data_IF_646557216904
#
_entry.id   IF_646557216904
#
_cell.length_a   1.000
_cell.length_b   1.000
_cell.length_c   1.000
_cell.angle_alpha   90.00
_cell.angle_beta   90.00
_cell.angle_gamma   90.00
#
_symmetry.space_group_name_H-M   'P 1'
#
loop_
_entity.id
_entity.type
_entity.pdbx_description
1 polymer ?
#
# COMPACT_ATOMS: atom_id res chain seq x y z
N UNK A 1 -20.38 21.63 -9.97
CA UNK A 1 -19.64 20.42 -11.33
C UNK A 1 -20.17 19.43 -10.99
N UNK A 2 -20.98 19.22 -11.78
CA UNK A 2 -21.13 17.66 -12.01
C UNK A 2 -20.17 16.74 -11.93
N UNK A 3 -19.83 16.01 -11.14
CA UNK A 3 -18.59 14.94 -11.03
C UNK A 3 -19.40 13.78 -12.02
N UNK A 4 -18.42 14.26 -13.55
CA UNK A 4 -18.62 12.89 -14.17
C UNK A 4 -17.86 11.82 -13.64
N UNK A 5 -18.66 10.60 -13.16
CA UNK A 5 -17.86 9.32 -12.91
C UNK A 5 -18.01 9.21 -14.10
N UNK A 6 -17.09 8.91 -14.46
CA UNK A 6 -16.72 8.17 -16.09
C UNK A 6 -17.43 7.18 -16.40
N UNK A 7 -18.13 6.75 -17.19
CA UNK A 7 -18.93 5.38 -17.95
C UNK A 7 -17.67 4.58 -17.49
N UNK A 8 -16.70 4.77 -18.19
CA UNK A 8 -15.82 3.23 -17.49
C UNK A 8 -15.68 2.93 -15.75
N UNK A 9 -16.30 3.69 -14.84
CA UNK A 9 -16.59 3.07 -13.58
C UNK A 9 -17.81 2.01 -13.99
N UNK A 10 -18.71 2.37 -14.14
CA UNK A 10 -19.56 1.83 -14.51
C UNK A 10 -19.71 0.58 -15.46
N UNK A 11 -19.04 0.71 -16.43
CA UNK A 11 -18.81 -0.65 -17.62
C UNK A 11 -17.73 -1.77 -16.39
N UNK A 12 -16.45 -1.36 -15.88
CA UNK A 12 -16.12 -2.00 -14.30
C UNK A 12 -17.04 -2.59 -13.73
N UNK A 13 -18.05 -2.50 -13.20
CA UNK A 13 -18.49 -2.71 -11.96
C UNK A 13 -19.89 -3.42 -12.84
N UNK A 14 -20.17 -3.61 -14.01
CA UNK A 14 -20.90 -4.50 -14.69
C UNK A 14 -20.37 -5.36 -15.05
N UNK A 15 -18.89 -6.23 -15.53
CA UNK A 15 -18.26 -7.15 -16.16
C UNK A 15 -17.68 -7.53 -14.41
N UNK A 16 -17.55 -7.24 -13.39
CA UNK A 16 -17.53 -7.47 -11.94
C UNK A 16 -18.63 -8.39 -11.48
N UNK A 17 -19.97 -7.74 -11.69
CA UNK A 17 -20.73 -8.05 -11.46
C UNK A 17 -21.08 -9.68 -12.29
N UNK A 18 -21.21 -9.54 -13.80
CA UNK A 18 -21.25 -10.36 -14.28
C UNK A 18 -20.80 -11.60 -13.95
N UNK A 19 -19.34 -11.29 -14.04
CA UNK A 19 -18.76 -12.62 -13.48
C UNK A 19 -18.76 -12.91 -12.03
N UNK A 20 -19.58 -12.71 -11.32
CA UNK A 20 -20.16 -13.04 -10.00
C UNK A 20 -18.63 -12.11 -8.39
N UNK A 21 -18.11 -11.03 -9.00
CA UNK A 21 -16.93 -11.00 -8.01
C UNK A 21 -16.11 -10.62 -8.44
N UNK A 22 -15.17 -9.68 -8.04
CA UNK A 22 -13.79 -9.41 -8.34
C UNK A 22 -12.94 -10.61 -8.47
N UNK A 23 -13.50 -12.00 -7.26
CA UNK A 23 -12.79 -12.78 -7.50
C UNK A 23 -12.34 -13.81 -8.73
N UNK A 24 -13.66 -13.87 -9.29
CA UNK A 24 -13.78 -14.85 -10.54
C UNK A 24 -13.35 -14.41 -11.36
N UNK A 25 -13.45 -12.85 -11.92
CA UNK A 25 -12.46 -12.27 -13.05
C UNK A 25 -11.20 -12.59 -12.42
N UNK A 26 -10.82 -12.33 -11.65
CA UNK A 26 -8.88 -12.79 -11.45
C UNK A 26 -8.78 -14.32 -11.14
N UNK A 27 -9.50 -14.79 -10.73
CA UNK A 27 -9.31 -16.63 -10.92
C UNK A 27 -9.61 -16.89 -12.44
N UNK A 28 -10.92 -16.61 -13.03
CA UNK A 28 -11.00 -16.87 -14.38
C UNK A 28 -10.02 -16.49 -15.48
N UNK A 29 -9.40 -15.45 -15.53
CA UNK A 29 -8.43 -14.67 -16.08
C UNK A 29 -6.91 -15.60 -15.77
N UNK A 30 -6.69 -16.20 -14.32
CA UNK A 30 -5.52 -16.72 -14.59
C UNK A 30 -5.55 -18.21 -15.06
N UNK A 31 -6.65 -18.50 -14.73
CA UNK A 31 -7.12 -20.04 -15.52
C UNK A 31 -6.50 -20.13 -17.32
N UNK A 32 -7.46 -18.83 -17.62
CA UNK A 32 -7.70 -19.02 -18.80
C UNK A 32 -6.54 -18.89 -19.60
N UNK A 33 -5.34 -17.79 -18.87
CA UNK A 33 -4.25 -17.45 -19.49
C UNK A 33 -3.16 -18.68 -19.53
N UNK A 34 -3.44 -19.60 -17.77
CA UNK A 34 -2.84 -21.14 -18.30
C UNK A 34 -3.36 -21.84 -19.15
N UNK A 35 -4.82 -22.18 -19.29
CA UNK A 35 -5.34 -22.81 -20.35
C UNK A 35 -4.32 -22.55 -22.01
N UNK A 36 -4.66 -21.22 -22.21
CA UNK A 36 -4.18 -21.00 -23.46
C UNK A 36 -2.71 -21.15 -23.55
N UNK A 37 -1.99 -21.08 -22.36
CA UNK A 37 -0.39 -21.19 -22.68
C UNK A 37 -0.64 -22.72 -22.51
N UNK A 38 -0.80 -24.16 -22.16
CA UNK A 38 -1.09 -24.69 -22.40
C UNK A 38 -1.40 -25.64 -23.36
N UNK A 39 -2.68 -25.07 -23.78
CA UNK A 39 -2.99 -25.34 -25.09
C UNK A 39 -2.51 -25.02 -26.32
N UNK A 40 -1.40 -23.95 -25.77
CA UNK A 40 -0.71 -23.33 -27.42
C UNK A 40 -1.97 -22.58 -28.10
N UNK A 41 -3.01 -21.73 -27.56
CA UNK A 41 -3.55 -20.93 -28.27
C UNK A 41 -3.93 -19.57 -28.05
N UNK A 42 -4.11 -18.86 -28.73
CA UNK A 42 -4.16 -17.27 -28.26
C UNK A 42 -5.51 -16.87 -26.91
N UNK A 43 -4.69 -15.90 -26.59
CA UNK A 43 -5.51 -15.63 -25.37
C UNK A 43 -6.49 -14.26 -25.82
N UNK A 44 -7.78 -14.82 -26.02
CA UNK A 44 -9.16 -13.62 -25.78
C UNK A 44 -9.48 -13.42 -25.28
N UNK A 45 -9.31 -11.75 -24.63
CA UNK A 45 -9.84 -11.19 -23.61
C UNK A 45 -11.39 -11.69 -23.67
N UNK A 46 -12.13 -11.91 -22.61
CA UNK A 46 -13.54 -11.95 -22.53
C UNK A 46 -13.94 -10.28 -22.04
N UNK A 47 -12.99 -9.59 -21.98
CA UNK A 47 -13.22 -8.29 -20.84
C UNK A 47 -12.88 -7.44 -22.09
N UNK A 48 -13.09 -5.93 -21.70
CA UNK A 48 -12.62 -4.73 -22.21
C UNK A 48 -11.30 -4.32 -21.61
N UNK A 49 -10.52 -3.96 -23.09
CA UNK A 49 -8.59 -3.98 -23.24
C UNK A 49 -8.91 -2.49 -21.94
N UNK A 50 -8.22 -2.50 -21.16
CA UNK A 50 -7.75 -1.96 -20.36
C UNK A 50 -7.08 -0.52 -20.73
N UNK A 51 -7.36 0.49 -20.15
CA UNK A 51 -7.14 1.95 -20.75
C UNK A 51 -5.53 2.00 -20.45
N UNK A 52 -5.27 2.12 -21.43
CA UNK A 52 -3.71 2.97 -21.33
C UNK A 52 -3.28 4.07 -22.27
N UNK A 53 -2.25 4.00 -21.61
CA UNK A 53 -2.15 5.95 -21.97
C UNK A 53 -0.89 6.24 -21.99
N UNK A 54 -0.58 6.35 -23.46
CA UNK A 54 0.75 6.69 -23.91
C UNK A 54 0.89 8.37 -24.09
N UNK A 55 2.07 8.75 -24.02
CA UNK A 55 2.01 10.33 -24.19
C UNK A 55 4.00 10.47 -24.14
N UNK A 56 4.14 9.87 -26.22
CA UNK A 56 5.24 10.49 -26.82
C UNK A 56 6.16 11.68 -26.07
N UNK A 57 7.04 11.82 -25.22
CA UNK A 57 8.16 13.00 -24.94
C UNK A 57 7.71 13.52 -23.32
N UNK A 58 6.52 12.99 -22.65
CA UNK A 58 6.39 13.10 -21.14
C UNK A 58 7.16 12.69 -20.44
N UNK A 59 7.75 13.17 -19.46
CA UNK A 59 8.45 12.76 -18.21
C UNK A 59 7.96 12.20 -17.66
N UNK A 60 8.28 10.91 -16.73
CA UNK A 60 7.95 10.09 -15.88
C UNK A 60 7.85 10.76 -14.44
N UNK A 61 6.54 10.98 -13.55
CA UNK A 61 6.86 10.99 -12.36
C UNK A 61 7.18 9.66 -11.41
N UNK A 62 7.70 9.88 -9.91
CA UNK A 62 8.48 9.14 -9.27
C UNK A 62 7.10 7.65 -9.14
N UNK A 63 5.99 7.78 -8.90
CA UNK A 63 5.11 6.75 -9.29
C UNK A 63 4.71 5.88 -10.10
N UNK A 64 4.70 6.81 -11.54
CA UNK A 64 4.84 5.82 -12.70
C UNK A 64 5.79 5.37 -12.78
N UNK A 65 6.94 5.60 -12.14
CA UNK A 65 8.39 5.03 -12.59
C UNK A 65 8.43 3.59 -11.98
N UNK A 66 7.66 3.64 -10.36
CA UNK A 66 7.44 2.69 -9.81
C UNK A 66 6.20 1.58 -10.26
N UNK A 67 5.17 2.37 -10.94
CA UNK A 67 3.98 1.55 -11.16
C UNK A 67 4.69 0.16 -12.45
N UNK A 68 5.41 1.43 -13.40
CA UNK A 68 5.75 0.74 -14.94
C UNK A 68 7.19 -0.31 -14.41
N UNK A 69 7.92 0.17 -13.24
CA UNK A 69 9.05 -1.07 -13.13
C UNK A 69 8.13 -2.52 -12.04
N UNK A 70 6.95 -2.09 -11.26
CA UNK A 70 6.24 -3.38 -11.24
C UNK A 70 5.21 -3.99 -11.80
N UNK A 71 4.60 -3.27 -13.21
CA UNK A 71 3.92 -3.56 -14.11
C UNK A 71 4.06 -5.19 -14.47
N UNK A 72 2.92 -5.91 -14.66
CA UNK A 72 3.13 -7.58 -14.76
C UNK A 72 2.19 -7.78 -16.28
N UNK A 73 2.79 -7.96 -17.50
CA UNK A 73 1.86 -8.67 -18.61
C UNK A 73 2.41 -7.73 -19.53
N UNK A 74 2.65 -6.44 -19.35
CA UNK A 74 3.04 -5.24 -19.82
C UNK A 74 4.48 -5.57 -20.99
N UNK A 75 4.69 -5.56 -22.05
CA UNK A 75 6.31 -5.23 -22.76
C UNK A 75 7.18 -4.43 -22.18
N UNK A 76 7.87 -4.92 -22.34
CA UNK A 76 9.63 -4.23 -21.41
C UNK A 76 9.89 -3.18 -21.92
N UNK A 77 9.50 -2.38 -22.88
CA UNK A 77 9.60 -1.48 -23.60
C UNK A 77 8.44 -0.15 -23.62
N UNK A 78 7.09 -0.90 -23.04
CA UNK A 78 6.29 0.01 -22.67
C UNK A 78 6.31 0.32 -21.47
N UNK A 79 6.16 1.79 -21.30
CA UNK A 79 5.40 2.82 -20.13
C UNK A 79 4.56 3.64 -20.26
N UNK A 80 3.63 3.39 -18.99
CA UNK A 80 1.95 4.00 -18.92
C UNK A 80 2.11 5.06 -18.36
N UNK A 81 1.57 5.82 -18.27
CA UNK A 81 1.34 7.18 -17.84
C UNK A 81 -0.41 7.00 -16.78
N UNK A 82 -0.22 8.43 -16.00
CA UNK A 82 -1.24 8.35 -14.80
C UNK A 82 -2.68 8.54 -15.78
N UNK A 83 -3.93 7.76 -15.24
CA UNK A 83 -4.59 7.66 -15.08
C UNK A 83 -4.62 5.85 -16.31
N UNK A 84 -3.82 5.44 -16.68
CA UNK A 84 -3.93 3.67 -17.26
C UNK A 84 -4.13 2.85 -16.18
N UNK A 85 -4.71 1.87 -17.06
CA UNK A 85 -4.57 0.69 -15.76
C UNK A 85 -4.05 -0.67 -16.28
N UNK A 86 -3.11 -0.81 -14.86
CA UNK A 86 -1.80 -1.72 -14.81
C UNK A 86 -2.37 -2.72 -13.99
N UNK A 87 -1.99 -4.21 -13.86
CA UNK A 87 -1.72 -5.14 -12.78
C UNK A 87 -0.25 -5.07 -12.54
N UNK A 88 -0.13 -4.90 -11.18
CA UNK A 88 1.45 -4.44 -10.99
C UNK A 88 1.42 -5.74 -9.79
N UNK A 89 2.70 -6.11 -9.51
CA UNK A 89 3.35 -6.53 -8.45
C UNK A 89 3.28 -6.14 -6.75
N UNK A 90 2.83 -6.73 -5.96
CA UNK A 90 2.49 -6.38 -4.58
C UNK A 90 3.72 -6.79 -3.97
N UNK A 91 4.62 -5.79 -3.52
CA UNK A 91 5.87 -6.29 -3.08
C UNK A 91 5.42 -6.94 -1.17
N UNK A 92 4.84 -5.89 -0.43
CA UNK A 92 4.18 -6.42 0.98
C UNK A 92 3.21 -6.15 1.29
N UNK A 93 2.29 -6.79 1.98
CA UNK A 93 0.92 -6.75 2.04
C UNK A 93 0.83 -7.32 3.49
N UNK A 94 0.23 -6.02 4.07
CA UNK A 94 -0.01 -6.06 5.80
C UNK A 94 -1.53 -6.46 6.19
N UNK A 95 -1.89 -6.97 6.76
CA UNK A 95 -3.01 -6.83 7.77
C UNK A 95 -3.19 -6.84 8.89
N UNK A 96 -4.09 -5.87 9.74
CA UNK A 96 -4.22 -5.61 11.25
C UNK A 96 -5.36 -6.05 11.49
N UNK A 97 -5.18 -6.22 13.32
CA UNK A 97 -6.48 -7.03 13.59
C UNK A 97 -8.20 -7.30 13.54
N UNK A 98 -8.19 -5.85 12.96
CA UNK A 98 -10.22 -5.46 12.84
C UNK A 98 -10.25 -5.98 11.80
N UNK A 99 -9.36 -6.19 10.65
CA UNK A 99 -9.34 -6.76 9.30
C UNK A 99 -8.87 -7.87 8.79
N UNK A 100 -7.97 -8.91 10.03
CA UNK A 100 -6.98 -9.67 9.18
C UNK A 100 -8.26 -11.06 10.05
N UNK A 101 -9.42 -11.25 10.32
CA UNK A 101 -10.06 -12.13 10.26
C UNK A 101 -11.38 -12.27 9.18
N UNK A 102 -11.40 -11.29 8.51
CA UNK A 102 -12.35 -10.84 7.66
C UNK A 102 -10.91 -11.37 5.86
N UNK A 103 -9.88 -10.99 6.22
CA UNK A 103 -9.03 -11.69 5.13
C UNK A 103 -8.46 -12.88 5.37
N UNK A 104 -9.08 -13.38 6.51
CA UNK A 104 -8.52 -14.78 6.57
C UNK A 104 -10.04 -15.71 5.79
N UNK A 105 -11.01 -14.93 5.86
CA UNK A 105 -12.35 -15.56 5.69
C UNK A 105 -12.68 -15.22 4.10
N UNK A 106 -11.92 -13.91 3.64
CA UNK A 106 -11.63 -14.26 2.25
C UNK A 106 -11.03 -14.77 1.48
N UNK A 107 -9.74 -15.10 1.77
CA UNK A 107 -8.73 -16.59 1.87
C UNK A 107 -9.34 -17.76 1.88
N UNK A 108 -9.93 -18.39 2.13
CA UNK A 108 -10.93 -19.27 2.73
C UNK A 108 -11.75 -19.23 1.37
N UNK A 109 -12.57 -18.08 1.14
CA UNK A 109 -13.27 -18.02 0.06
C UNK A 109 -12.90 -18.58 -1.45
N UNK A 110 -11.56 -17.88 -1.39
CA UNK A 110 -10.89 -17.79 -2.40
C UNK A 110 -10.37 -19.41 -2.66
N UNK A 111 -10.17 -20.06 -1.66
CA UNK A 111 -9.84 -21.43 -1.66
C UNK A 111 -7.89 -21.72 -1.20
N UNK A 112 -7.74 -20.77 -0.83
CA UNK A 112 -6.10 -19.94 -1.01
C UNK A 112 -5.83 -21.01 0.09
N UNK A 113 -4.67 -21.33 0.37
CA UNK A 113 -3.54 -22.46 0.98
C UNK A 113 -2.33 -22.29 1.40
N UNK A 114 -1.89 -21.06 0.17
CA UNK A 114 -1.16 -20.46 0.56
C UNK A 114 -0.48 -19.30 0.18
N UNK A 115 0.15 -18.20 0.60
CA UNK A 115 0.01 -16.96 0.44
C UNK A 115 1.10 -17.02 -1.25
N UNK A 116 1.03 -16.38 -2.15
CA UNK A 116 1.54 -16.07 -3.14
C UNK A 116 3.09 -15.86 -2.89
N UNK A 117 4.39 -16.84 -3.27
CA UNK A 117 5.58 -16.64 -3.28
C UNK A 117 6.22 -14.99 -3.73
N UNK A 118 5.40 -14.47 -4.89
CA UNK A 118 6.00 -13.32 -5.22
C UNK A 118 5.77 -11.76 -4.39
N UNK A 119 5.13 -12.29 -2.91
CA UNK A 119 5.15 -11.47 -1.85
C UNK A 119 6.40 -11.45 -1.49
N UNK A 120 7.09 -10.68 -1.12
CA UNK A 120 8.68 -10.53 -0.70
C UNK A 120 8.22 -10.53 0.80
N UNK A 121 6.63 -10.00 1.39
CA UNK A 121 6.51 -10.02 2.88
C UNK A 121 5.58 -9.56 3.01
N UNK A 122 4.92 -10.84 3.90
CA UNK A 122 3.51 -10.74 4.26
C UNK A 122 3.78 -10.58 5.86
N UNK A 123 2.54 -9.46 6.72
CA UNK A 123 3.20 -8.90 7.85
C UNK A 123 1.03 -8.80 8.75
N UNK A 124 1.16 -9.22 9.72
CA UNK A 124 -0.02 -9.06 10.38
C UNK A 124 0.35 -8.67 11.99
N UNK A 125 -0.59 -7.58 12.29
CA UNK A 125 -0.29 -6.79 13.68
C UNK A 125 -1.74 -6.87 13.95
N UNK A 126 -1.95 -6.68 15.33
CA UNK A 126 -2.61 -6.45 16.77
C UNK A 126 -2.95 -5.39 17.11
N UNK A 127 -2.11 -4.03 16.66
CA UNK A 127 -2.14 -2.64 17.21
C UNK A 127 -3.22 -1.81 17.69
N UNK A 128 -4.75 -2.45 16.99
CA UNK A 128 -5.72 -1.89 17.48
C UNK A 128 -6.80 -2.10 18.63
N UNK A 129 -6.19 -3.58 18.35
CA UNK A 129 -7.50 -4.27 20.08
C UNK A 129 -6.17 -4.81 20.75
N UNK A 130 -4.93 -4.82 20.73
CA UNK A 130 -4.23 -6.15 21.21
C UNK A 130 -4.05 -5.27 22.98
N UNK A 131 -4.50 -3.80 23.27
CA UNK A 131 -4.99 -3.36 24.07
C UNK A 131 -5.68 -2.68 25.14
N UNK A 132 -7.09 -3.41 24.23
CA UNK A 132 -8.33 -3.66 24.97
C UNK A 132 -8.72 -4.70 25.36
N UNK A 133 -8.81 -4.92 26.93
CA UNK A 133 -9.52 -5.98 28.00
C UNK A 133 -10.69 -6.38 27.49
N UNK A 134 -11.16 -6.27 26.06
CA UNK A 134 -12.56 -6.34 25.67
C UNK A 134 -12.45 -8.32 25.63
N UNK A 135 -13.99 -8.74 25.94
CA UNK A 135 -14.50 -10.12 25.14
C UNK A 135 -13.49 -10.41 24.38
N UNK A 136 -14.51 -9.40 22.76
CA UNK A 136 -13.90 -9.82 21.65
C UNK A 136 -12.30 -9.69 21.30
N UNK A 137 -11.71 -8.80 22.20
CA UNK A 137 -10.16 -9.11 21.38
C UNK A 137 -9.89 -10.81 21.70
N UNK A 138 -10.57 -10.75 23.05
CA UNK A 138 -9.97 -12.27 23.60
C UNK A 138 -9.95 -12.76 22.98
N UNK A 139 -11.29 -13.59 22.36
CA UNK A 139 -11.92 -14.38 21.76
C UNK A 139 -11.37 -14.49 19.81
N UNK A 140 -10.80 -12.84 19.75
CA UNK A 140 -10.27 -12.89 18.56
C UNK A 140 -8.86 -12.94 18.10
N UNK A 141 -8.04 -13.14 19.19
CA UNK A 141 -6.52 -12.70 19.27
C UNK A 141 -6.23 -14.76 18.64
N UNK A 142 -6.43 -15.89 19.44
CA UNK A 142 -6.17 -17.03 19.24
C UNK A 142 -6.78 -17.16 17.44
N UNK A 143 -7.71 -16.82 16.82
CA UNK A 143 -8.23 -17.19 15.43
C UNK A 143 -7.38 -16.41 14.72
N UNK A 144 -6.66 -15.11 14.80
CA UNK A 144 -5.97 -14.24 14.75
C UNK A 144 -4.58 -15.04 14.12
N UNK A 145 -4.23 -15.89 15.35
CA UNK A 145 -2.92 -16.32 15.21
C UNK A 145 -2.94 -17.41 14.62
N UNK A 146 -4.24 -18.19 14.88
CA UNK A 146 -3.96 -19.62 13.63
C UNK A 146 -4.08 -18.66 12.35
N UNK A 147 -5.13 -17.99 11.99
CA UNK A 147 -4.41 -17.25 10.51
C UNK A 147 -3.21 -17.18 10.21
N UNK A 148 -2.47 -16.29 10.91
CA UNK A 148 -1.03 -15.74 10.49
C UNK A 148 0.09 -16.95 10.39
N UNK A 149 -0.40 -18.42 11.51
CA UNK A 149 0.48 -19.85 11.22
C UNK A 149 -0.18 -20.47 10.40
N UNK A 150 -1.08 -20.45 9.84
CA UNK A 150 -1.69 -21.31 8.63
C UNK A 150 -1.19 -20.62 7.53
N UNK A 151 -0.81 -19.55 7.44
CA UNK A 151 -0.22 -18.49 6.13
C UNK A 151 1.16 -18.21 5.98
N UNK A 152 1.54 -18.50 7.65
CA UNK A 152 3.08 -18.03 7.38
C UNK A 152 3.03 -16.08 7.64
N UNK A 153 2.42 -15.98 8.06
CA UNK A 153 2.49 -14.39 8.37
C UNK A 153 3.80 -14.05 9.12
N UNK A 154 4.85 -13.04 8.70
CA UNK A 154 5.31 -12.35 9.73
C UNK A 154 4.16 -11.48 11.38
N UNK A 155 4.96 -11.63 11.86
CA UNK A 155 4.55 -11.02 13.47
C UNK A 155 5.67 -10.69 14.02
N UNK A 156 5.71 -9.26 14.43
CA UNK A 156 6.57 -8.91 15.75
C UNK A 156 6.78 -9.54 17.13
N UNK A 157 6.65 -10.37 16.75
CA UNK A 157 6.14 -11.57 18.50
C UNK A 157 7.27 -11.91 18.95
N UNK A 158 7.46 -12.01 20.05
CA UNK A 158 8.01 -12.87 20.73
C UNK A 158 7.73 -14.52 20.80
N UNK A 159 7.69 -15.33 20.47
CA UNK A 159 6.81 -16.34 20.29
C UNK A 159 7.06 -17.36 21.73
N UNK A 160 8.07 -16.56 22.88
CA UNK A 160 7.62 -17.13 24.18
C UNK A 160 6.69 -16.39 25.08
N UNK A 161 5.64 -15.11 24.42
CA UNK A 161 4.45 -14.52 24.74
C UNK A 161 3.41 -14.31 24.22
N UNK A 162 2.34 -15.09 24.66
CA UNK A 162 1.15 -15.37 23.74
C UNK A 162 0.33 -14.26 23.96
N UNK A 163 0.17 -13.15 24.52
CA UNK A 163 -0.68 -12.15 24.53
C UNK A 163 -0.04 -10.76 24.50
N UNK A 164 1.07 -10.37 24.73
CA UNK A 164 1.35 -8.74 24.46
C UNK A 164 2.34 -8.26 23.24
N UNK A 165 2.46 -9.60 22.50
CA UNK A 165 2.98 -9.62 21.15
C UNK A 165 2.81 -8.88 19.51
N UNK A 166 1.81 -8.56 19.69
CA UNK A 166 0.89 -8.14 18.45
C UNK A 166 0.75 -6.49 18.38
N UNK A 167 1.63 -6.12 19.57
CA UNK A 167 1.23 -4.72 19.80
C UNK A 167 1.79 -3.92 18.75
N UNK A 168 2.68 -3.74 17.71
CA UNK A 168 2.94 -3.19 17.13
C UNK A 168 2.44 -2.34 16.12
N UNK A 169 2.56 -1.28 16.12
CA UNK A 169 1.52 -0.39 14.64
C UNK A 169 2.05 -0.17 13.27
N UNK A 170 1.15 -1.37 12.59
CA UNK A 170 1.27 -1.63 11.63
C UNK A 170 1.96 -0.97 10.26
N UNK A 171 1.57 0.00 10.33
CA UNK A 171 2.25 1.27 9.37
C UNK A 171 3.53 1.75 9.42
N UNK A 172 3.76 1.86 11.33
CA UNK A 172 5.52 2.08 11.20
C UNK A 172 6.18 0.27 11.20
N UNK A 173 5.71 -0.56 10.93
CA UNK A 173 6.66 -1.74 11.05
C UNK A 173 6.56 -1.82 9.14
N UNK A 174 5.27 -2.35 8.57
CA UNK A 174 5.88 -1.99 7.27
C UNK A 174 6.59 -1.16 6.70
N UNK A 175 6.61 0.24 7.18
CA UNK A 175 7.96 1.28 7.01
C UNK A 175 9.00 0.57 6.93
N UNK A 176 9.35 -0.24 8.09
CA UNK A 176 10.67 -0.42 8.47
C UNK A 176 10.80 -2.04 7.76
N UNK A 177 10.13 -2.98 6.86
CA UNK A 177 10.27 -3.81 6.17
C UNK A 177 10.35 -3.75 5.24
N UNK A 178 9.87 -2.87 4.86
CA UNK A 178 10.17 -2.03 3.27
C UNK A 178 11.77 -1.72 3.12
N UNK A 179 12.00 -2.79 2.42
CA UNK A 179 13.61 -2.38 1.67
C UNK A 179 14.33 -1.54 1.27
N UNK A 180 13.22 -0.74 0.10
CA UNK A 180 13.44 -0.71 -1.25
C UNK A 180 12.43 0.37 -1.50
N UNK A 181 12.52 1.77 -1.97
CA UNK A 181 11.55 2.75 -2.69
C UNK A 181 10.88 2.25 -3.84
N UNK A 182 11.10 1.34 -4.45
CA UNK A 182 10.40 0.99 -5.75
C UNK A 182 9.30 -0.37 -5.48
N UNK A 183 8.96 -0.67 -4.34
CA UNK A 183 7.89 -1.51 -3.46
C UNK A 183 6.45 -0.66 -3.67
N UNK A 184 5.58 -1.75 -4.37
CA UNK A 184 4.16 -1.68 -4.14
C UNK A 184 3.50 -2.40 -2.79
N UNK A 185 3.21 -1.48 -2.04
CA UNK A 185 2.71 -2.06 -0.36
C UNK A 185 1.34 -2.32 -0.51
N UNK A 186 0.11 -3.10 -0.03
CA UNK A 186 -1.13 -3.07 0.12
C UNK A 186 -1.75 -3.68 2.02
N UNK A 187 -2.27 -2.56 2.68
CA UNK A 187 -2.32 -2.92 3.81
C UNK A 187 -3.54 -2.51 4.09
N UNK A 188 -3.94 -3.24 5.50
CA UNK A 188 -5.22 -3.76 5.66
C UNK A 188 -6.23 -2.12 6.54
N UNK A 189 -5.50 -1.29 6.37
CA UNK A 189 -5.37 0.08 7.03
C UNK A 189 -5.60 1.09 6.79
N UNK A 190 -6.33 2.22 6.61
CA UNK A 190 -6.55 3.48 5.85
C UNK A 190 -5.04 4.33 6.16
N UNK A 191 -4.16 4.01 7.27
CA UNK A 191 -2.97 4.76 7.28
C UNK A 191 -1.95 3.90 6.74
N UNK A 192 -2.11 3.07 5.76
CA UNK A 192 -0.90 2.60 4.95
C UNK A 192 -0.61 2.86 4.21
N UNK A 193 0.44 4.33 4.29
CA UNK A 193 1.20 5.84 3.56
C UNK A 193 2.36 5.64 4.56
N UNK A 194 3.43 4.78 3.90
CA UNK A 194 4.76 5.30 4.28
C UNK A 194 5.79 5.74 3.27
N UNK A 195 6.90 6.19 3.81
CA UNK A 195 7.93 7.10 3.21
C UNK A 195 8.15 6.14 2.09
N UNK A 196 8.65 4.99 2.44
CA UNK A 196 9.20 3.88 1.58
C UNK A 196 8.51 3.66 0.72
N UNK A 197 8.50 3.27 -0.87
CA UNK A 197 7.74 2.76 -1.76
C UNK A 197 6.52 3.71 -1.66
N UNK A 198 5.36 3.20 -2.58
CA UNK A 198 4.00 3.14 -2.72
C UNK A 198 3.10 2.65 -2.00
N UNK A 199 2.52 2.94 -1.04
CA UNK A 199 1.70 1.92 0.26
C UNK A 199 0.27 2.88 0.14
N UNK A 200 -0.82 1.45 -0.57
CA UNK A 200 -2.24 1.65 -0.19
C UNK A 200 -2.95 0.72 0.96
N UNK A 201 -3.72 1.96 1.50
CA UNK A 201 -4.71 1.29 2.43
C UNK A 201 -5.94 0.62 1.46
N UNK A 202 -6.14 -0.43 1.64
CA UNK A 202 -7.15 -1.43 1.29
C UNK A 202 -8.15 -2.56 2.24
N UNK A 203 -9.44 -2.53 1.14
CA UNK A 203 -10.31 -3.56 2.26
C UNK A 203 -9.41 -4.94 2.15
N UNK A 204 -9.96 -5.81 3.46
CA UNK A 204 -10.24 -6.84 3.11
C UNK A 204 -10.20 -7.93 2.20
N UNK A 205 -10.48 -7.64 1.48
CA UNK A 205 -10.90 -8.26 0.24
C UNK A 205 -9.83 -7.87 -0.39
N UNK A 206 -9.24 -7.07 -0.88
CA UNK A 206 -8.09 -6.50 -1.75
C UNK A 206 -7.00 -7.29 -0.86
N UNK A 207 -6.63 -6.78 -0.09
CA UNK A 207 -5.51 -7.40 0.87
C UNK A 207 -5.25 -9.06 0.87
N UNK A 208 -6.69 -9.56 1.07
CA UNK A 208 -6.40 -11.30 0.64
C UNK A 208 -6.41 -11.51 -0.87
N UNK A 209 -6.75 -10.64 -2.07
CA UNK A 209 -6.50 -11.03 -3.01
C UNK A 209 -4.79 -10.79 -3.39
N UNK A 210 -4.38 -9.45 -2.94
CA UNK A 210 -2.43 -9.07 -3.23
C UNK A 210 -1.90 -10.55 -2.19
N UNK A 211 -2.46 -11.04 -1.16
CA UNK A 211 -1.86 -12.08 -0.88
C UNK A 211 -1.93 -13.67 -1.39
N UNK A 212 -3.01 -13.68 -1.86
CA UNK A 212 -3.34 -15.25 -2.88
C UNK A 212 -2.37 -15.23 -4.16
N UNK A 213 -2.29 -13.83 -4.39
CA UNK A 213 -2.12 -13.68 -5.83
C UNK A 213 -0.66 -12.73 -6.20
N UNK A 214 -0.31 -11.87 -5.33
CA UNK A 214 0.98 -11.36 -5.47
C UNK A 214 0.73 -10.25 -5.96
N UNK A 215 -0.38 -10.04 -6.80
CA UNK A 215 -0.70 -9.01 -7.54
C UNK A 215 -2.07 -7.51 -7.20
N UNK A 216 -2.36 -6.38 -7.56
CA UNK A 216 -3.10 -5.60 -7.43
C UNK A 216 -3.73 -5.32 -8.93
N UNK A 217 -4.35 -4.58 -9.55
CA UNK A 217 -5.68 -4.55 -10.09
C UNK A 217 -6.03 -3.14 -10.34
N UNK A 218 -4.93 -1.45 -10.82
CA UNK A 218 -5.60 -0.01 -10.27
C UNK A 218 -5.20 0.70 -11.55
N UNK A 219 -6.02 1.84 -11.59
CA UNK A 219 -5.49 2.61 -12.22
C UNK A 219 -4.02 3.66 -11.43
N UNK A 220 -2.90 3.78 -12.39
CA UNK A 220 -2.20 4.35 -12.21
C UNK A 220 -2.52 6.10 -11.71
N UNK A 221 -2.51 6.57 -10.38
CA UNK A 221 -3.08 7.76 -9.71
C UNK A 221 -1.64 9.00 -10.17
N UNK A 222 -2.85 10.09 -10.27
CA UNK A 222 -2.19 11.50 -10.61
C UNK A 222 -1.38 11.29 -9.47
N UNK A 223 -0.51 12.01 -9.71
CA UNK A 223 0.76 12.87 -8.50
C UNK A 223 1.18 14.11 -7.96
N UNK A 224 1.20 15.06 -6.99
CA UNK A 224 1.22 16.04 -6.46
C UNK A 224 2.72 16.28 -5.85
N UNK A 225 3.60 17.09 -6.26
CA UNK A 225 4.80 17.17 -5.40
C UNK A 225 4.48 18.30 -4.34
N UNK A 226 4.83 18.07 -3.16
CA UNK A 226 5.52 18.87 -1.82
C UNK A 226 6.60 18.94 -1.71
N UNK A 227 7.02 20.18 -1.31
CA UNK A 227 8.39 20.19 -1.52
C UNK A 227 8.79 21.24 -0.05
N UNK A 228 9.01 20.52 0.64
CA UNK A 228 9.23 21.41 2.54
C UNK A 228 10.92 22.62 2.25
N UNK A 229 10.48 23.72 2.18
CA UNK A 229 11.73 24.63 2.09
C UNK A 229 11.74 25.54 3.39
N UNK A 230 12.98 25.74 3.97
CA UNK A 230 13.22 25.91 5.45
C UNK A 230 13.31 25.15 6.45
N UNK A 231 13.40 26.10 7.59
CA UNK A 231 13.37 25.11 8.97
C UNK A 231 12.13 25.45 9.99
N UNK A 232 11.99 24.32 10.25
CA UNK A 232 10.67 25.02 11.26
C UNK A 232 10.76 24.83 12.31
N UNK A 233 9.82 25.97 13.54
CA UNK A 233 10.40 26.92 14.55
C UNK A 233 10.48 26.28 15.61
N UNK A 234 11.30 26.43 16.49
CA UNK A 234 11.63 26.05 17.71
C UNK A 234 10.79 25.81 18.35
N UNK A 235 9.22 26.01 18.44
CA UNK A 235 8.10 25.76 18.96
C UNK A 235 6.93 25.00 18.42
N UNK A 236 7.30 24.67 17.35
CA UNK A 236 6.42 23.87 16.33
C UNK A 236 6.65 22.36 16.33
N UNK A 237 5.49 22.02 16.59
CA UNK A 237 5.38 20.11 16.50
C UNK A 237 5.36 19.86 14.83
N UNK A 238 6.04 18.86 14.72
CA UNK A 238 5.76 18.41 12.68
C UNK A 238 4.46 18.21 12.74
N UNK A 239 3.57 17.57 13.21
CA UNK A 239 2.40 17.86 13.02
C UNK A 239 1.50 19.18 12.43
N UNK A 240 1.78 20.04 13.40
CA UNK A 240 1.46 21.59 13.33
C UNK A 240 1.89 21.85 11.68
N UNK A 241 2.79 21.61 11.22
CA UNK A 241 3.47 21.73 9.40
C UNK A 241 2.29 20.74 8.74
N UNK A 242 2.08 19.62 9.15
CA UNK A 242 1.17 18.88 8.51
C UNK A 242 -0.08 19.91 8.13
N UNK A 243 -0.94 19.74 9.29
CA UNK A 243 -2.02 20.50 9.44
C UNK A 243 -2.39 22.09 8.98
N UNK A 244 -0.88 22.46 8.56
CA UNK A 244 -0.79 23.69 8.29
C UNK A 244 -0.61 23.86 6.71
N UNK A 245 0.32 22.73 6.05
CA UNK A 245 0.01 22.09 4.52
C UNK A 245 -1.12 21.98 4.45
N UNK A 246 -2.32 21.33 5.09
CA UNK A 246 -3.72 20.99 4.54
C UNK A 246 -4.44 21.91 4.40
N UNK A 247 -4.34 23.81 5.13
CA UNK A 247 -4.92 24.60 5.72
C UNK A 247 -4.48 25.72 4.24
N UNK A 248 -2.95 25.35 3.91
CA UNK A 248 -2.62 26.38 3.08
C UNK A 248 -3.01 25.70 1.62
N UNK A 249 -3.04 24.47 1.44
CA UNK A 249 -3.74 24.09 0.76
C UNK A 249 -5.08 24.32 -0.01
N UNK A 250 -6.05 23.92 1.07
CA UNK A 250 -7.51 24.41 0.53
C UNK A 250 -7.63 25.91 0.38
N UNK A 251 -6.95 26.70 1.51
CA UNK A 251 -6.46 28.56 1.10
C UNK A 251 -6.33 28.88 -0.61
N UNK A 252 -5.60 27.66 -1.37
CA UNK A 252 -4.57 28.72 -2.37
C UNK A 252 -5.17 28.37 -3.40
N UNK A 253 -5.92 27.04 -3.61
CA UNK A 253 -6.49 26.13 -4.49
C UNK A 253 -8.30 26.01 -4.50
N UNK A 254 -8.70 26.70 -3.13
CA UNK A 254 -10.27 26.39 -3.09
C UNK A 254 -10.81 25.30 -2.83
N UNK A 255 -9.90 24.16 -3.26
CA UNK A 255 -10.52 22.81 -2.87
C UNK A 255 -9.43 21.80 -2.33
N UNK A 256 -9.59 20.53 -2.14
CA UNK A 256 -8.55 19.38 -1.76
C UNK A 256 -7.81 18.92 -2.77
N UNK A 257 -6.70 19.72 -3.25
CA UNK A 257 -6.08 18.83 -4.46
C UNK A 257 -5.49 17.71 -4.05
N UNK A 258 -5.21 17.21 -3.01
CA UNK A 258 -4.61 16.06 -2.87
C UNK A 258 -5.31 14.42 -3.25
N UNK A 259 -6.58 14.88 -3.30
CA UNK A 259 -7.85 13.68 -2.71
C UNK A 259 -7.71 13.09 -4.11
N UNK A 260 -7.62 11.65 -4.20
CA UNK A 260 -7.52 10.61 -4.60
C UNK A 260 -6.11 11.03 -5.83
N UNK A 261 -5.57 11.52 -5.23
CA UNK A 261 -4.16 11.24 -5.89
C UNK A 261 -2.82 11.27 -4.91
N UNK A 262 -1.49 10.87 -5.81
CA UNK A 262 -0.64 10.62 -4.82
C UNK A 262 0.50 11.75 -4.40
N UNK A 263 0.35 11.85 -3.17
CA UNK A 263 1.49 12.66 -2.80
C UNK A 263 3.33 12.64 -2.91
N UNK A 264 4.04 13.33 -3.83
CA UNK A 264 5.24 12.94 -3.88
C UNK A 264 5.88 14.12 -2.55
N UNK A 265 6.55 13.62 -1.79
CA UNK A 265 6.97 14.59 -0.55
C UNK A 265 8.64 14.38 -1.04
N UNK A 266 8.77 16.11 -1.42
CA UNK A 266 10.63 15.68 -1.52
C UNK A 266 11.41 16.49 -0.29
N UNK A 267 11.83 15.65 0.25
CA UNK A 267 12.17 15.82 1.81
C UNK A 267 12.71 16.84 1.91
N UNK A 268 13.87 17.40 1.14
CA UNK A 268 14.56 18.87 1.56
C UNK A 268 15.51 18.61 2.87
N UNK A 269 14.65 19.16 3.99
CA UNK A 269 15.43 19.17 5.23
C UNK A 269 14.73 18.25 5.99
N UNK A 270 13.61 17.76 5.88
CA UNK A 270 13.18 16.77 6.53
C UNK A 270 13.84 15.50 7.33
N UNK A 271 13.54 14.91 8.24
CA UNK A 271 14.02 13.52 9.04
C UNK A 271 13.17 12.34 8.30
N UNK A 272 13.59 11.16 8.63
CA UNK A 272 13.04 10.28 8.12
C UNK A 272 11.73 9.90 8.93
N UNK A 273 11.75 10.26 10.19
CA UNK A 273 10.70 10.45 11.31
C UNK A 273 9.55 11.33 10.60
N UNK A 274 10.25 12.50 10.33
CA UNK A 274 9.36 13.59 9.73
C UNK A 274 8.31 13.27 8.38
N UNK A 275 9.53 12.68 7.76
CA UNK A 275 8.99 12.24 6.55
C UNK A 275 7.68 10.83 6.00
N UNK A 276 8.24 10.19 7.28
CA UNK A 276 7.02 9.26 7.81
C UNK A 276 5.43 9.79 8.68
N UNK A 277 5.44 10.75 9.08
CA UNK A 277 4.71 11.25 9.51
C UNK A 277 4.02 12.37 8.96
N UNK A 278 4.42 13.11 7.71
CA UNK A 278 3.64 13.30 7.22
C UNK A 278 3.23 12.68 5.90
N UNK A 279 3.92 11.54 5.40
CA UNK A 279 2.77 10.65 4.64
C UNK A 279 1.82 9.82 5.49
N UNK A 280 1.83 9.46 6.91
CA UNK A 280 0.70 8.78 7.38
C UNK A 280 -0.33 9.31 7.08
N UNK A 281 -0.07 10.72 7.43
CA UNK A 281 -1.22 11.53 8.17
C UNK A 281 -1.97 11.91 6.45
N UNK A 282 -1.17 11.46 5.64
CA UNK A 282 -1.64 11.90 3.78
C UNK A 282 -3.19 10.98 3.77
N UNK A 283 -3.68 10.29 4.57
CA UNK A 283 -4.96 9.41 5.00
C UNK A 283 -6.09 10.47 4.84
N UNK A 284 -5.42 11.25 5.90
CA UNK A 284 -6.67 12.12 6.29
C UNK A 284 -6.77 13.57 5.36
N UNK A 285 -5.85 14.06 4.74
CA UNK A 285 -5.75 14.60 3.32
C UNK A 285 -6.67 13.66 2.21
N UNK A 286 -7.05 12.68 2.44
CA UNK A 286 -7.80 11.60 1.23
C UNK A 286 -6.92 11.30 -0.26
N UNK A 287 -5.43 11.48 0.27
CA UNK A 287 -4.69 11.16 -0.53
C UNK A 287 -4.45 9.25 -1.15
N UNK A 288 -4.40 8.84 -2.06
CA UNK A 288 -4.70 7.85 -2.62
C UNK A 288 -3.39 7.05 -1.67
N UNK A 289 -2.14 7.61 -1.75
CA UNK A 289 -0.97 6.94 -1.40
C UNK A 289 0.35 8.47 -0.64
N UNK A 290 1.15 8.10 -0.86
CA UNK A 290 2.31 9.28 -0.79
C UNK A 290 3.57 8.10 -0.58
N UNK A 291 4.54 9.02 -1.47
CA UNK A 291 6.24 9.01 -1.17
C UNK A 291 6.82 9.81 -1.00
N UNK A 292 8.01 9.54 -0.32
CA UNK A 292 9.00 10.30 -0.05
C UNK A 292 10.18 10.16 -1.07
N UNK A 293 10.43 11.32 -1.84
CA UNK A 293 11.46 11.12 -2.70
C UNK A 293 12.73 11.79 -1.56
N UNK A 294 13.30 10.98 -1.31
CA UNK A 294 14.94 11.27 -0.45
C UNK A 294 15.80 11.71 -1.57
N UNK A 295 16.58 12.61 -0.73
CA UNK A 295 18.46 12.79 -1.67
C UNK A 295 19.42 11.51 -0.60
N UNK A 296 20.17 10.64 -1.20
CA UNK A 296 20.75 9.83 -0.31
C UNK A 296 21.54 10.90 1.14
N UNK A 297 21.87 11.54 0.72
CA UNK A 297 22.70 12.05 2.42
C UNK A 297 21.83 12.60 3.36
N UNK A 298 20.13 13.06 3.18
CA UNK A 298 19.20 12.90 3.85
C UNK A 298 18.96 11.29 4.62
N UNK A 299 18.86 10.50 3.94
CA UNK A 299 18.93 8.97 3.97
C UNK A 299 19.55 8.37 4.67
N UNK A 300 20.76 8.79 4.38
CA UNK A 300 22.17 8.06 5.47
C UNK A 300 22.32 8.74 6.48
N UNK A 301 21.61 10.08 6.61
CA UNK A 301 21.98 10.68 8.25
C UNK A 301 21.11 9.98 9.28
N UNK A 302 19.57 10.01 8.29
CA UNK A 302 18.58 9.27 8.87
C UNK A 302 19.01 7.90 9.38
N UNK A 303 19.34 6.96 8.97
CA UNK A 303 19.65 5.55 8.95
C UNK A 303 21.01 5.46 10.11
N UNK A 304 21.83 6.52 10.02
CA UNK A 304 22.96 6.61 11.33
C UNK A 304 22.18 7.15 12.47
N UNK A 305 20.94 7.90 12.15
CA UNK A 305 20.58 8.14 13.92
C UNK A 305 19.71 7.00 14.63
N UNK A 306 19.52 6.33 13.17
CA UNK A 306 18.63 5.09 13.88
C UNK A 306 19.46 3.83 14.42
N UNK A 307 20.60 4.00 13.55
CA UNK A 307 21.91 2.48 14.01
C UNK A 307 21.93 3.10 15.45
N UNK A 308 22.56 4.55 15.71
CA UNK A 308 22.74 5.15 16.72
C UNK A 308 21.98 4.66 18.10
N UNK A 309 20.55 5.11 17.60
CA UNK A 309 19.54 4.10 18.97
C UNK A 309 19.33 3.03 19.21
N UNK A 310 19.57 2.38 17.81
CA UNK A 310 20.10 0.70 18.22
C UNK A 310 21.04 0.36 18.86
N UNK A 311 21.76 0.92 19.06
CA UNK A 311 22.98 0.69 19.69
C UNK A 311 23.14 1.03 21.27
N UNK A 312 22.52 2.52 21.23
CA UNK A 312 21.88 2.85 22.78
C UNK A 312 20.80 1.80 23.54
N UNK A 313 19.99 1.18 22.77
CA UNK A 313 19.20 0.29 23.20
C UNK A 313 20.07 -0.88 23.61
N UNK A 314 20.61 -1.82 23.05
CA UNK A 314 21.71 -2.89 23.17
C UNK A 314 22.59 -2.59 24.45
N UNK A 315 23.13 -1.54 24.22
CA UNK A 315 23.87 -1.49 25.64
C UNK A 315 23.55 -1.69 26.67
N UNK A 316 21.57 -0.78 26.84
CA UNK A 316 21.04 -0.95 28.25
C UNK A 316 20.43 -2.23 28.70
N UNK A 317 20.90 -3.32 27.24
CA UNK A 317 19.60 -4.51 27.77
C UNK A 317 18.13 -4.57 27.55
#
# INVERSE_FOLDING_TARGET
VERSRGLGDVYKRQEFMKAGGSYAIVFGKKLQSFACKVLNVELKSAFAPSKQIYNEGQGFTAVEKIFNANAVGIEEDVFLHAGSDVRVKVNIVGSQDTTGLMTSQELEAMAATVISPTVDGAYQSGCHTASVWDFKAQENTPRLMKFMHKFGLITARDPKDSYHSMTDVIHKVLNDITVDDWSIIIGGDSHTRMSKGVAFGADSGTVALALATGEATMPIPESVKVTFKGKMGDHMDFRDVVHATQAQMLKQFGDNVFQGKIIEVHLGTLLADQAFTFTDWTAEMKAKASICISEDATLIKSLEIAKDRIQVMIDKG
#
